data_IF_707151444598
#
_entry.id   IF_707151444598
#
_cell.length_a   1.000
_cell.length_b   1.000
_cell.length_c   1.000
_cell.angle_alpha   90.00
_cell.angle_beta   90.00
_cell.angle_gamma   90.00
#
_symmetry.space_group_name_H-M   'P 1'
#
loop_
_entity.id
_entity.type
_entity.pdbx_description
1 polymer ?
#
# COMPACT_ATOMS: atom_id res chain seq x y z
N UNK A 1 3.19 14.27 -1.74
CA UNK A 1 4.46 13.40 -1.74
C UNK A 1 3.24 12.61 -3.14
N UNK A 2 4.41 12.43 -3.88
CA UNK A 2 4.00 12.15 -5.53
C UNK A 2 4.53 10.40 -5.55
N UNK A 3 5.20 9.79 -4.75
CA UNK A 3 5.89 8.88 -4.95
C UNK A 3 5.31 7.68 -3.76
N UNK A 4 4.15 7.87 -3.01
CA UNK A 4 3.67 6.68 -2.13
C UNK A 4 2.26 6.48 -2.76
N UNK A 5 1.80 5.21 -2.52
CA UNK A 5 0.53 4.95 -2.68
C UNK A 5 0.66 3.77 -1.31
N UNK A 6 -0.55 4.35 -0.47
CA UNK A 6 -1.08 3.49 0.29
C UNK A 6 -2.81 2.76 0.36
N UNK A 7 -2.97 2.05 -0.52
CA UNK A 7 -4.08 1.35 -0.70
C UNK A 7 -5.06 0.98 0.68
N UNK A 8 -4.48 0.73 1.49
CA UNK A 8 -5.18 0.65 2.73
C UNK A 8 -4.10 1.54 4.22
N UNK A 9 -4.47 1.09 5.15
CA UNK A 9 -3.91 1.91 6.28
C UNK A 9 -3.88 0.68 7.76
N UNK A 10 -2.91 1.30 8.72
CA UNK A 10 -2.68 0.32 9.60
C UNK A 10 -2.21 -0.33 9.50
N UNK A 11 -2.22 -1.41 10.50
CA UNK A 11 -1.17 -2.54 10.31
C UNK A 11 -1.18 -3.63 12.32
N UNK A 12 -0.98 -4.76 11.82
CA UNK A 12 -0.64 -5.37 13.00
C UNK A 12 1.26 -5.71 13.05
N UNK A 13 1.84 -5.43 14.66
CA UNK A 13 3.09 -5.61 14.76
C UNK A 13 3.15 -7.31 14.43
N UNK A 14 4.23 -7.87 14.15
CA UNK A 14 4.27 -8.61 13.82
C UNK A 14 5.90 -9.06 14.04
N UNK A 15 6.86 -8.53 14.48
CA UNK A 15 8.04 -8.49 14.71
C UNK A 15 8.73 -7.49 15.75
N UNK A 16 10.22 -7.90 16.23
CA UNK A 16 10.90 -6.80 16.70
C UNK A 16 11.34 -5.31 15.95
N UNK A 17 11.18 -5.70 15.02
CA UNK A 17 11.19 -4.47 13.90
C UNK A 17 10.32 -3.67 13.61
N UNK A 18 8.94 -3.95 14.96
CA UNK A 18 7.90 -3.07 14.89
C UNK A 18 7.85 -2.15 16.14
N UNK A 19 8.66 -2.64 17.30
CA UNK A 19 9.00 -1.74 18.29
C UNK A 19 8.71 -0.12 18.12
N UNK A 20 9.66 0.33 17.20
CA UNK A 20 9.72 1.73 16.74
C UNK A 20 9.04 2.25 15.25
N UNK A 21 8.19 1.76 15.06
CA UNK A 21 7.13 1.72 14.05
C UNK A 21 6.87 3.31 13.92
N UNK A 22 7.15 4.24 13.15
CA UNK A 22 7.00 5.71 12.97
C UNK A 22 5.55 5.72 12.93
N UNK A 23 4.54 4.73 11.74
CA UNK A 23 3.52 4.82 11.34
C UNK A 23 2.23 5.17 13.11
N UNK A 24 2.79 3.96 13.97
CA UNK A 24 1.92 4.16 14.93
C UNK A 24 2.47 4.81 16.33
N UNK A 25 3.36 5.47 15.70
CA UNK A 25 4.19 6.79 16.56
C UNK A 25 3.37 7.93 15.89
N UNK A 26 3.36 8.56 14.52
CA UNK A 26 2.51 9.30 13.94
C UNK A 26 0.88 9.16 13.96
N UNK A 27 0.51 8.45 14.20
CA UNK A 27 -1.08 8.09 14.71
C UNK A 27 -1.76 8.36 16.14
N UNK A 28 -0.31 8.07 16.94
CA UNK A 28 -0.62 8.53 18.04
C UNK A 28 -0.77 10.07 18.51
N UNK A 29 0.40 10.75 17.95
CA UNK A 29 0.09 12.04 17.67
C UNK A 29 -1.08 13.10 16.68
N UNK A 30 -1.73 12.00 16.47
CA UNK A 30 -3.19 12.32 16.34
C UNK A 30 -4.75 11.79 16.75
N UNK A 31 -4.15 11.42 18.08
CA UNK A 31 -5.44 10.08 18.58
C UNK A 31 -6.16 9.16 18.03
N UNK A 32 -5.38 8.41 17.02
CA UNK A 32 -5.64 7.67 16.28
C UNK A 32 -5.06 6.28 16.14
N UNK A 33 -5.05 5.29 16.65
CA UNK A 33 -4.94 3.84 16.54
C UNK A 33 -4.19 3.22 15.31
N UNK A 34 -2.98 3.06 15.38
CA UNK A 34 -2.06 2.47 14.25
C UNK A 34 -2.51 0.90 13.89
N UNK A 35 -3.21 0.10 15.28
CA UNK A 35 -3.77 -1.07 15.11
C UNK A 35 -5.59 -1.24 14.30
N UNK A 36 -6.04 -0.23 14.07
CA UNK A 36 -7.26 0.12 13.11
C UNK A 36 -6.98 0.22 11.47
N UNK A 37 -7.48 -1.15 11.39
CA UNK A 37 -6.59 -1.61 9.79
C UNK A 37 -8.09 -0.80 9.11
N UNK A 38 -7.81 -0.30 7.86
CA UNK A 38 -8.97 -0.42 7.07
C UNK A 38 -8.46 0.43 5.64
N UNK A 39 -9.40 0.36 4.33
CA UNK A 39 -8.86 0.77 3.24
C UNK A 39 -9.22 2.11 2.92
N UNK A 40 -7.91 3.00 2.09
CA UNK A 40 -8.06 4.26 2.26
C UNK A 40 -9.06 4.42 0.79
N UNK A 41 -10.22 5.43 1.11
CA UNK A 41 -11.19 6.20 0.36
C UNK A 41 -10.71 6.21 -0.83
N UNK A 42 -9.83 7.63 -0.79
CA UNK A 42 -9.22 8.21 -1.73
C UNK A 42 -8.12 7.84 -2.64
N UNK A 43 -7.42 7.37 -1.25
CA UNK A 43 -5.61 6.72 -1.90
C UNK A 43 -5.75 5.07 -2.58
N UNK A 44 -6.86 4.14 -2.70
CA UNK A 44 -6.84 3.06 -3.07
C UNK A 44 -6.99 3.27 -4.92
N UNK A 45 -7.01 4.13 -5.32
CA UNK A 45 -6.79 4.09 -6.99
C UNK A 45 -6.22 4.86 -7.53
N UNK A 46 -5.30 5.46 -6.65
CA UNK A 46 -4.45 6.88 -6.70
C UNK A 46 -3.47 6.89 -8.10
N UNK A 47 -2.41 5.50 -8.32
CA UNK A 47 -2.10 4.81 -9.19
C UNK A 47 -2.86 4.96 -10.45
N UNK A 48 -4.36 4.94 -10.66
CA UNK A 48 -4.96 5.05 -11.59
C UNK A 48 -5.72 6.78 -12.12
N UNK A 49 -5.43 7.60 -10.92
CA UNK A 49 -6.04 8.65 -10.94
C UNK A 49 -5.35 9.90 -12.14
N UNK A 50 -6.24 10.38 -12.52
CA UNK A 50 -5.89 11.08 -13.50
C UNK A 50 -6.31 12.71 -13.25
N UNK A 51 -5.40 13.82 -13.90
CA UNK A 51 -5.72 15.04 -13.53
C UNK A 51 -7.15 15.75 -14.63
N UNK A 52 -7.42 16.89 -14.90
CA UNK A 52 -8.51 17.59 -15.27
C UNK A 52 -8.10 17.10 -17.15
N UNK A 53 -6.85 16.95 -17.46
CA UNK A 53 -6.73 16.92 -19.04
C UNK A 53 -6.82 15.62 -19.33
N UNK A 54 -7.01 14.51 -18.34
CA UNK A 54 -7.70 12.83 -18.34
C UNK A 54 -5.69 12.38 -18.10
N UNK A 55 -4.69 12.91 -18.32
CA UNK A 55 -3.65 12.80 -17.92
C UNK A 55 -3.29 12.02 -16.52
N UNK A 56 -2.91 10.66 -16.54
CA UNK A 56 -2.13 10.45 -15.33
C UNK A 56 -1.86 10.97 -14.76
N UNK A 57 -1.69 11.45 -13.42
CA UNK A 57 -1.24 12.22 -12.45
C UNK A 57 0.21 11.35 -11.88
N UNK A 58 -0.03 10.07 -10.98
CA UNK A 58 1.64 9.14 -11.61
C UNK A 58 2.05 8.68 -13.17
N UNK A 59 3.16 9.77 -13.32
CA UNK A 59 3.77 9.78 -14.89
C UNK A 59 4.62 8.34 -15.03
N UNK A 60 4.55 8.18 -16.04
CA UNK A 60 5.43 6.95 -16.52
C UNK A 60 6.94 6.71 -16.08
N UNK A 61 7.36 6.03 -15.97
CA UNK A 61 8.91 5.47 -15.41
C UNK A 61 8.85 6.04 -14.16
N UNK A 62 8.12 6.64 -13.60
CA UNK A 62 8.09 6.99 -11.97
C UNK A 62 8.00 5.38 -11.23
N UNK A 63 8.36 5.69 -9.44
CA UNK A 63 8.30 4.73 -8.38
C UNK A 63 7.35 4.90 -7.33
N UNK A 64 6.40 3.67 -7.23
CA UNK A 64 5.56 4.30 -6.14
C UNK A 64 6.17 3.30 -4.86
N UNK A 65 6.34 4.00 -4.10
CA UNK A 65 6.57 2.91 -2.85
C UNK A 65 5.25 2.71 -2.04
N UNK A 66 5.17 1.22 -1.93
CA UNK A 66 3.26 0.84 -1.49
C UNK A 66 3.44 0.74 -0.23
N UNK A 67 2.11 1.05 0.29
CA UNK A 67 1.89 0.68 1.57
C UNK A 67 3.03 1.01 2.89
N UNK A 68 3.59 2.55 2.78
CA UNK A 68 4.41 2.97 3.41
C UNK A 68 3.49 3.60 4.89
N UNK A 69 2.46 3.09 5.45
CA UNK A 69 1.84 2.98 6.21
C UNK A 69 0.32 1.93 6.69
N UNK A 70 1.52 0.58 6.08
CA UNK A 70 0.85 -0.29 6.21
C UNK A 70 1.50 -1.70 6.02
N UNK A 71 1.46 -2.68 5.66
CA UNK A 71 1.94 -3.28 4.87
C UNK A 71 1.56 -4.33 3.58
N UNK A 72 1.99 -4.66 2.51
CA UNK A 72 0.78 -5.38 1.39
C UNK A 72 0.55 -6.66 1.68
N UNK A 73 1.05 -7.64 2.74
CA UNK A 73 0.92 -9.01 2.83
C UNK A 73 0.22 -9.26 4.14
N UNK A 74 -0.43 -7.94 4.49
CA UNK A 74 -1.41 -8.29 6.03
C UNK A 74 -2.79 -9.10 5.46
N UNK A 75 -3.06 -9.69 6.36
CA UNK A 75 -3.95 -10.34 6.45
C UNK A 75 -5.40 -9.68 6.31
N UNK A 76 -5.71 -8.91 7.02
CA UNK A 76 -6.76 -7.97 6.93
C UNK A 76 -6.80 -6.86 5.55
N UNK A 77 -5.77 -7.55 4.82
CA UNK A 77 -5.91 -6.97 3.53
C UNK A 77 -6.15 -7.48 2.34
N UNK A 78 -6.39 -9.45 2.88
CA UNK A 78 -6.72 -10.59 1.29
C UNK A 78 -8.09 -9.69 0.88
N UNK A 79 -9.06 -9.65 1.10
CA UNK A 79 -10.19 -8.86 0.72
C UNK A 79 -9.99 -7.70 -0.51
N UNK A 80 -8.66 -6.94 -0.22
CA UNK A 80 -8.75 -6.14 -1.04
C UNK A 80 -8.10 -5.98 -2.06
N UNK A 81 -6.38 -7.12 -1.84
CA UNK A 81 -5.37 -6.98 -2.70
C UNK A 81 -5.38 -7.25 -3.65
N UNK A 82 -6.15 -8.27 -4.57
CA UNK A 82 -7.01 -8.28 -5.70
C UNK A 82 -7.43 -7.34 -6.83
N UNK A 83 -7.67 -6.42 -5.76
CA UNK A 83 -8.16 -5.37 -6.45
C UNK A 83 -6.74 -4.11 -7.23
N UNK A 84 -6.15 -4.56 -6.05
CA UNK A 84 -4.50 -3.64 -5.69
C UNK A 84 -3.61 -4.24 -6.96
N UNK A 85 -3.82 -5.51 -6.82
CA UNK A 85 -2.74 -6.02 -7.84
C UNK A 85 -3.37 -5.92 -9.23
N UNK A 86 -4.65 -5.82 -9.49
CA UNK A 86 -5.02 -5.03 -10.72
C UNK A 86 -4.79 -3.88 -10.95
N UNK A 87 -4.63 -2.93 -10.15
CA UNK A 87 -4.23 -1.80 -10.35
C UNK A 87 -2.61 -1.73 -10.69
N UNK A 88 -2.22 -2.44 -10.04
CA UNK A 88 -0.60 -2.76 -10.37
C UNK A 88 -0.35 -3.22 -11.75
N UNK A 89 -0.47 -4.46 -12.07
CA UNK A 89 -0.98 -4.68 -13.88
C UNK A 89 -1.86 -3.90 -14.46
N UNK A 90 -2.63 -2.86 -14.57
CA UNK A 90 -2.77 -2.25 -15.28
C UNK A 90 -2.26 -0.90 -15.43
N UNK A 91 -0.79 -0.66 -14.62
CA UNK A 91 -0.13 0.46 -14.85
C UNK A 91 1.65 -0.46 -14.83
N UNK A 92 2.06 -0.97 -16.14
CA UNK A 92 2.92 -1.45 -15.99
C UNK A 92 4.32 -0.80 -16.79
N UNK A 93 3.75 0.51 -16.69
CA UNK A 93 5.06 1.71 -16.90
C UNK A 93 4.98 2.28 -15.80
N UNK A 94 4.70 1.28 -14.69
CA UNK A 94 5.25 1.86 -13.19
C UNK A 94 6.16 1.53 -12.35
N UNK A 95 6.72 1.68 -11.37
CA UNK A 95 7.91 0.65 -10.56
C UNK A 95 6.76 0.58 -9.32
N UNK A 96 6.60 -0.39 -8.63
CA UNK A 96 5.62 -0.48 -7.23
C UNK A 96 6.93 -1.20 -7.15
N UNK A 97 7.12 -0.32 -5.82
CA UNK A 97 8.75 -1.08 -4.60
C UNK A 97 7.56 -1.55 -3.20
N UNK A 98 7.29 -2.59 -3.19
CA UNK A 98 6.68 -3.52 -2.12
C UNK A 98 7.71 -3.92 -0.91
N UNK A 99 7.54 -3.54 0.29
CA UNK A 99 8.15 -3.73 2.07
C UNK A 99 7.31 -4.44 2.57
N UNK A 100 7.94 -5.87 2.72
CA UNK A 100 7.07 -6.37 3.70
C UNK A 100 7.89 -6.84 5.07
N UNK A 101 7.63 -7.50 6.40
CA UNK A 101 7.76 -7.99 7.20
C UNK A 101 7.23 -9.16 7.42
N UNK A 102 6.45 -9.89 6.26
CA UNK A 102 5.72 -10.74 6.59
C UNK A 102 6.46 -11.46 5.38
N UNK A 103 7.56 -12.03 4.71
CA UNK A 103 7.72 -12.78 3.63
C UNK A 103 7.39 -14.07 3.54
N UNK A 104 6.83 -14.57 4.59
CA UNK A 104 6.39 -16.23 4.73
C UNK A 104 4.85 -16.41 3.92
N UNK A 105 3.88 -14.95 4.11
CA UNK A 105 2.78 -14.94 3.13
C UNK A 105 3.45 -14.48 2.02
N UNK A 106 4.25 -13.69 1.02
CA UNK A 106 4.15 -13.16 -0.05
C UNK A 106 4.62 -14.68 -1.00
N UNK A 107 4.06 -16.06 -1.14
CA UNK A 107 4.55 -16.52 -1.94
C UNK A 107 2.96 -17.44 -2.32
N UNK A 108 1.90 -17.32 -1.24
CA UNK A 108 0.62 -17.88 -1.86
C UNK A 108 -0.25 -16.42 -2.06
N UNK A 109 -0.10 -15.41 -2.13
CA UNK A 109 -0.41 -14.02 -2.32
C UNK A 109 -0.20 -13.37 -3.57
N UNK A 110 0.81 -13.82 -4.04
CA UNK A 110 1.44 -13.07 -5.54
C UNK A 110 -0.04 -13.08 -6.59
N UNK A 111 -0.03 -12.06 -7.55
CA UNK A 111 -1.34 -12.45 -8.30
C UNK A 111 -0.93 -13.68 -9.54
N UNK A 112 -1.86 -14.25 -9.98
CA UNK A 112 -1.77 -15.32 -10.74
C UNK A 112 -1.03 -15.33 -11.73
N UNK A 113 -0.61 -14.05 -12.56
CA UNK A 113 0.03 -14.00 -13.57
C UNK A 113 1.70 -13.53 -13.16
N UNK A 114 2.44 -13.48 -11.69
CA UNK A 114 3.56 -13.38 -11.16
C UNK A 114 4.76 -13.90 -12.62
#
# INVERSE_FOLDING_TARGET
>A
MHDIWNPWHGCIKCSEGCQNCYMYYLDSLRDKDGSNIYRTKTGFKYPLSKDRQGNYKVKSGEMLRVCMTSDFFLEEADDWRDEAWSIIERRPDVKFFLLTKRPDRVAEHLPFNW
#
